data_IF_910558041888
#
_entry.id   IF_910558041888
#
_cell.length_a   1.000
_cell.length_b   1.000
_cell.length_c   1.000
_cell.angle_alpha   90.00
_cell.angle_beta   90.00
_cell.angle_gamma   90.00
#
_symmetry.space_group_name_H-M   'P 1'
#
loop_
_entity.id
_entity.type
_entity.pdbx_description
1 polymer ?
#
# COMPACT_ATOMS: atom_id res chain seq x y z
N UNK A 1 2.04 1.03 10.88
CA UNK A 1 0.55 2.41 10.97
C UNK A 1 0.59 1.67 9.51
N UNK A 2 -0.83 2.04 8.88
CA UNK A 2 -1.47 2.36 7.96
C UNK A 2 -1.79 3.74 8.14
N UNK A 3 -1.68 3.91 6.68
CA UNK A 3 -2.69 5.54 6.64
C UNK A 3 -3.43 5.63 5.37
N UNK A 4 -4.19 6.46 5.32
CA UNK A 4 -5.57 7.10 4.73
C UNK A 4 -5.50 8.40 4.06
N UNK A 5 -5.09 8.81 2.98
CA UNK A 5 -4.78 9.97 2.11
C UNK A 5 -5.93 10.65 1.85
N UNK A 6 -5.82 12.11 2.86
CA UNK A 6 -7.57 12.53 3.06
C UNK A 6 -7.31 13.67 2.15
N UNK A 7 -6.56 14.69 1.98
CA UNK A 7 -6.34 15.18 0.77
C UNK A 7 -4.53 15.33 0.15
N UNK A 8 -4.59 15.70 -1.28
CA UNK A 8 -3.47 15.97 -1.77
C UNK A 8 -2.93 14.98 -3.00
N UNK A 9 -1.64 14.56 -3.32
CA UNK A 9 -1.58 13.32 -3.92
C UNK A 9 -0.48 13.03 -3.82
N UNK A 10 0.02 11.67 -4.09
CA UNK A 10 1.39 11.07 -4.01
C UNK A 10 1.94 10.02 -4.78
N UNK A 11 3.05 9.53 -4.96
CA UNK A 11 3.28 8.66 -6.03
C UNK A 11 4.17 7.24 -5.13
N UNK A 12 3.15 6.43 -5.63
CA UNK A 12 3.86 5.11 -4.71
C UNK A 12 4.63 4.04 -5.96
N UNK A 13 5.95 4.34 -5.08
CA UNK A 13 7.00 3.24 -6.56
C UNK A 13 7.60 2.24 -5.72
N UNK A 14 7.69 1.00 -6.80
CA UNK A 14 7.81 -0.06 -6.17
C UNK A 14 9.35 -0.43 -7.00
N UNK A 15 10.19 -0.71 -6.04
CA UNK A 15 11.51 -1.37 -6.54
C UNK A 15 12.23 -2.29 -6.71
N UNK A 16 12.87 -2.93 -7.85
CA UNK A 16 13.94 -4.05 -7.50
C UNK A 16 15.23 -3.86 -7.36
N UNK A 17 16.62 -4.79 -7.30
CA UNK A 17 17.71 -4.26 -7.35
C UNK A 17 18.12 -3.26 -8.86
N UNK A 18 17.37 -3.79 -10.03
CA UNK A 18 17.33 -2.56 -11.24
C UNK A 18 16.90 -1.36 -10.82
N UNK A 19 15.80 -1.22 -9.81
CA UNK A 19 15.39 0.40 -9.86
C UNK A 19 14.18 0.39 -9.40
N UNK A 20 13.48 1.30 -10.16
CA UNK A 20 11.65 1.39 -9.89
C UNK A 20 11.27 0.33 -11.19
N UNK A 21 10.29 -0.61 -10.87
CA UNK A 21 9.74 -1.43 -11.58
C UNK A 21 8.34 -0.89 -11.71
N UNK A 22 7.82 0.09 -10.88
CA UNK A 22 6.36 0.44 -11.20
C UNK A 22 6.23 1.75 -10.55
N UNK A 23 5.65 2.64 -11.00
CA UNK A 23 5.53 4.05 -10.51
C UNK A 23 3.80 4.44 -10.50
N UNK A 24 2.86 4.56 -9.60
CA UNK A 24 1.82 4.79 -9.71
C UNK A 24 1.06 6.11 -8.87
N UNK A 25 0.51 7.25 -9.11
CA UNK A 25 0.03 8.14 -8.63
C UNK A 25 -1.65 8.05 -8.01
N UNK A 26 -1.66 8.14 -6.42
CA UNK A 26 -2.60 8.16 -5.51
C UNK A 26 -2.99 9.51 -5.57
N UNK A 27 -4.46 9.04 -5.07
CA UNK A 27 -5.37 10.84 -5.01
C UNK A 27 -5.97 10.20 -3.41
N UNK A 28 -6.51 11.76 -2.97
CA UNK A 28 -7.50 10.98 -1.82
C UNK A 28 -7.90 9.66 -1.74
N UNK A 29 -8.46 9.41 -0.49
CA UNK A 29 -9.49 8.45 -0.56
C UNK A 29 -8.26 7.10 -0.39
N UNK A 30 -7.16 7.12 -1.09
CA UNK A 30 -6.26 5.87 -1.06
C UNK A 30 -5.94 5.32 0.11
N UNK A 31 -5.69 4.35 0.19
CA UNK A 31 -5.22 3.54 1.43
C UNK A 31 -3.44 3.22 1.35
N UNK A 32 -2.76 3.22 2.09
CA UNK A 32 -1.41 2.63 1.94
C UNK A 32 -1.01 2.13 3.29
N UNK A 33 0.32 1.33 3.20
CA UNK A 33 0.89 0.60 4.45
C UNK A 33 0.16 -0.56 4.94
N UNK A 34 -0.93 -1.10 4.23
CA UNK A 34 -1.96 -2.06 4.77
C UNK A 34 -1.08 -3.49 4.40
N UNK A 35 -0.22 -4.05 3.17
CA UNK A 35 0.53 -4.72 2.85
C UNK A 35 1.48 -5.10 3.93
N UNK A 36 2.41 -4.13 4.80
CA UNK A 36 3.08 -4.43 5.52
C UNK A 36 2.78 -4.47 7.45
N UNK A 37 1.90 -4.16 6.90
CA UNK A 37 0.61 -4.10 8.41
C UNK A 37 0.36 -5.87 8.55
N UNK A 38 -0.90 -6.25 8.05
CA UNK A 38 -1.49 -7.08 7.27
C UNK A 38 -0.70 -9.03 7.22
N UNK A 39 0.47 -8.33 6.35
CA UNK A 39 1.62 -9.55 6.61
C UNK A 39 2.50 -9.80 7.68
N UNK A 40 3.10 -8.55 7.97
CA UNK A 40 4.22 -7.77 9.03
C UNK A 40 5.70 -8.39 7.98
N UNK A 41 5.70 -7.82 7.21
CA UNK A 41 6.72 -7.62 6.31
C UNK A 41 6.92 -6.00 6.18
N UNK A 42 8.47 -6.00 5.74
CA UNK A 42 8.88 -5.04 5.53
C UNK A 42 8.07 -3.99 4.71
N UNK A 43 7.97 -2.71 4.50
CA UNK A 43 7.48 -1.77 3.48
C UNK A 43 8.01 -2.21 2.09
N UNK A 44 7.03 -2.65 1.00
CA UNK A 44 6.80 -2.94 -0.41
C UNK A 44 7.35 -1.88 -1.63
N UNK A 45 6.70 -0.67 -1.08
CA UNK A 45 7.12 0.51 -1.66
C UNK A 45 7.32 1.73 -0.73
N UNK A 46 7.91 2.91 -1.73
CA UNK A 46 8.12 4.17 -1.46
C UNK A 46 6.81 4.51 -1.61
N UNK A 47 6.50 5.84 -0.70
CA UNK A 47 5.10 6.98 -1.15
C UNK A 47 6.16 8.18 -1.11
N UNK A 48 5.97 8.57 -2.21
CA UNK A 48 6.53 10.26 -1.87
C UNK A 48 5.33 11.38 -2.22
N UNK A 49 5.20 12.48 -1.35
CA UNK A 49 4.07 13.05 -1.42
C UNK A 49 4.50 14.13 -2.50
N UNK A 50 3.83 14.19 -4.00
CA UNK A 50 3.63 15.11 -4.98
C UNK A 50 3.08 16.44 -4.59
N UNK A 51 2.44 16.19 -3.59
CA UNK A 51 1.32 17.95 -3.02
C UNK A 51 1.66 17.76 -1.94
N UNK A 52 1.42 19.11 -1.29
CA UNK A 52 0.91 18.99 0.45
C UNK A 52 -0.12 17.83 0.43
N UNK A 53 0.54 17.05 1.46
CA UNK A 53 -0.44 15.59 2.08
C UNK A 53 -0.79 16.07 3.31
N UNK A 54 -2.38 15.81 3.38
CA UNK A 54 -2.84 15.85 4.85
C UNK A 54 -3.08 13.73 4.38
N UNK A 55 -2.94 13.18 5.88
CA UNK A 55 -3.19 11.82 6.07
C UNK A 55 -3.94 11.72 7.49
N UNK A 56 -4.69 10.69 7.49
CA UNK A 56 -5.00 9.56 8.95
C UNK A 56 -4.12 8.46 9.21
N UNK A 57 -3.41 8.50 10.01
CA UNK A 57 -2.72 7.35 10.40
C UNK A 57 -3.43 6.58 11.47
N UNK A 58 -3.78 5.04 11.75
CA UNK A 58 -3.81 4.06 12.18
C UNK A 58 -2.55 3.37 12.78
N UNK A 59 -2.35 2.69 14.06
CA UNK A 59 -1.28 2.34 14.55
C UNK A 59 -1.54 0.48 14.33
N UNK A 60 -0.76 0.37 14.80
CA UNK A 60 -1.06 -1.69 14.71
C UNK A 60 -2.25 -1.84 15.66
N UNK A 61 -2.68 -1.38 16.78
CA UNK A 61 -3.09 -1.39 17.63
C UNK A 61 -4.52 -1.29 17.46
N UNK A 62 -4.31 0.13 16.76
CA UNK A 62 -5.86 0.56 16.00
C UNK A 62 -6.38 -0.05 15.00
N UNK A 63 -6.00 -0.41 14.07
CA UNK A 63 -6.21 -1.67 12.42
C UNK A 63 -6.57 -2.65 13.77
N UNK A 64 -5.84 -3.34 14.83
CA UNK A 64 -5.95 -4.44 15.61
C UNK A 64 -7.66 -4.31 16.50
N UNK A 65 -7.91 -3.15 16.62
CA UNK A 65 -8.89 -3.23 17.57
C UNK A 65 -10.01 -3.20 16.35
N UNK A 66 -10.29 -2.00 15.41
CA UNK A 66 -10.81 -2.21 14.15
C UNK A 66 -11.62 -3.75 13.59
N UNK A 67 -10.42 -4.22 13.46
CA UNK A 67 -10.64 -5.47 12.72
C UNK A 67 -11.39 -6.52 13.85
N UNK A 68 -11.43 -6.58 15.08
CA UNK A 68 -12.21 -7.02 16.03
C UNK A 68 -13.51 -6.48 16.15
N UNK A 69 -14.05 -5.21 15.89
CA UNK A 69 -15.28 -4.48 16.09
C UNK A 69 -15.94 -4.70 14.52
N UNK A 70 -15.47 -5.14 13.78
CA UNK A 70 -15.68 -4.57 11.79
C UNK A 70 -14.93 -5.74 11.17
N UNK A 71 -15.47 -7.08 11.20
CA UNK A 71 -15.21 -8.22 10.31
C UNK A 71 -15.52 -7.38 8.75
N UNK A 72 -16.03 -6.44 8.56
CA UNK A 72 -15.82 -6.15 6.75
C UNK A 72 -14.94 -5.64 6.44
N UNK A 73 -14.39 -4.74 7.35
CA UNK A 73 -12.90 -3.61 7.41
C UNK A 73 -11.96 -4.98 7.00
N UNK A 74 -11.72 -5.92 7.94
CA UNK A 74 -10.77 -6.50 7.56
C UNK A 74 -10.89 -7.18 6.16
N UNK A 75 -11.82 -7.46 5.93
CA UNK A 75 -12.24 -8.37 4.30
C UNK A 75 -11.58 -7.44 3.38
N UNK A 76 -12.29 -6.07 3.62
CA UNK A 76 -11.92 -4.92 2.76
C UNK A 76 -10.22 -4.50 2.32
N UNK A 77 -9.67 -4.36 3.69
CA UNK A 77 -8.53 -4.53 3.50
C UNK A 77 -7.53 -5.51 3.45
N UNK A 78 -7.62 -7.10 3.41
CA UNK A 78 -7.51 -8.16 2.94
C UNK A 78 -7.83 -8.01 1.34
N UNK A 79 -8.62 -7.66 1.38
CA UNK A 79 -8.71 -7.45 -0.57
C UNK A 79 -8.28 -6.71 -1.22
N UNK A 80 -7.76 -5.71 -0.63
CA UNK A 80 -6.81 -3.98 -1.41
C UNK A 80 -5.66 -5.00 -0.98
N UNK A 81 -4.76 -5.29 -0.26
CA UNK A 81 -3.74 -5.96 0.01
C UNK A 81 -3.50 -7.15 -0.88
N UNK A 82 -3.95 -7.88 -1.31
CA UNK A 82 -3.87 -8.88 -2.02
C UNK A 82 -4.23 -8.40 -3.80
N UNK A 83 -5.00 -7.77 -3.85
CA UNK A 83 -4.63 -7.10 -5.15
C UNK A 83 -3.89 -6.30 -5.64
N UNK A 84 -2.77 -5.81 -4.68
CA UNK A 84 -1.89 -4.72 -4.73
C UNK A 84 -0.39 -5.81 -5.10
N UNK A 85 -0.56 -6.91 -3.93
CA UNK A 85 0.01 -7.75 -3.96
C UNK A 85 0.42 -8.83 -5.44
N UNK A 86 -0.87 -9.22 -6.06
CA UNK A 86 -0.94 -9.39 -7.26
C UNK A 86 -0.26 -8.65 -8.59
N UNK A 87 -0.86 -7.16 -8.41
CA UNK A 87 -0.33 -6.35 -9.32
C UNK A 87 1.54 -6.20 -9.38
N UNK A 88 2.02 -6.22 -8.02
CA UNK A 88 3.45 -6.21 -7.72
C UNK A 88 4.04 -7.70 -7.83
N UNK A 89 3.30 -8.72 -7.81
CA UNK A 89 3.89 -9.94 -8.50
C UNK A 89 3.89 -10.25 -10.22
N UNK A 90 2.90 -10.12 -11.08
CA UNK A 90 2.49 -9.60 -12.08
C UNK A 90 4.00 -8.87 -12.74
N UNK A 91 4.30 -7.91 -12.41
CA UNK A 91 5.01 -6.85 -12.84
C UNK A 91 6.56 -7.10 -12.57
N UNK A 92 6.79 -7.54 -11.11
CA UNK A 92 7.88 -8.36 -10.74
C UNK A 92 8.44 -9.85 -12.35
N UNK A 93 7.49 -10.99 -12.21
CA UNK A 93 7.69 -11.88 -13.11
C UNK A 93 7.38 -10.97 -14.56
N UNK A 94 6.94 -10.42 -15.56
CA UNK A 94 6.93 -9.51 -16.40
C UNK A 94 8.58 -9.41 -16.76
N UNK A 95 8.68 -8.22 -15.73
CA UNK A 95 10.29 -7.63 -15.97
C UNK A 95 11.10 -8.52 -16.31
N UNK A 96 11.28 -9.79 -14.99
CA UNK A 96 12.15 -10.64 -15.32
C UNK A 96 11.93 -11.75 -16.15
N UNK A 97 11.13 -11.90 -17.08
CA UNK A 97 11.09 -12.55 -18.58
C UNK A 97 12.13 -11.50 -19.36
N UNK A 98 12.19 -10.13 -19.31
CA UNK A 98 12.68 -9.87 -20.36
C UNK A 98 14.29 -9.34 -20.28
N UNK A 99 15.02 -10.03 -19.24
CA UNK A 99 16.78 -10.32 -19.37
C UNK A 99 17.23 -11.65 -19.30
#
# INVERSE_FOLDING_TARGET
>A
RLYVLAEGRARVDIANEQGIVSSKELDAGQVIGEIALLHDVPRTATVTALTPLVAYSLSREDVSELQARAAEFRESLLEMANSRLEYQGTLRTALAARS
#
